data_IF_454706125486
#
_entry.id   IF_454706125486
#
_cell.length_a   1.000
_cell.length_b   1.000
_cell.length_c   1.000
_cell.angle_alpha   90.00
_cell.angle_beta   90.00
_cell.angle_gamma   90.00
#
_symmetry.space_group_name_H-M   'P 1'
#
loop_
_entity.id
_entity.type
_entity.pdbx_description
1 polymer ?
#
# COMPACT_ATOMS: atom_id res chain seq x y z
N UNK A 1 -17.70 3.40 -15.72
CA UNK A 1 -16.96 2.56 -15.21
C UNK A 1 -15.67 3.55 -15.12
N UNK A 2 -15.05 3.47 -14.64
CA UNK A 2 -13.63 4.67 -13.90
C UNK A 2 -12.18 3.65 -14.03
N UNK A 3 -11.39 3.40 -14.73
CA UNK A 3 -10.32 2.77 -14.57
C UNK A 3 -9.24 3.41 -14.18
N UNK A 4 -7.98 2.84 -13.25
CA UNK A 4 -6.78 3.16 -12.71
C UNK A 4 -6.45 3.53 -14.00
N UNK A 5 -5.82 4.91 -13.99
CA UNK A 5 -4.78 5.47 -14.87
C UNK A 5 -3.50 5.56 -14.19
N UNK A 6 -3.44 5.71 -13.09
CA UNK A 6 -2.00 5.69 -12.46
C UNK A 6 -2.36 5.48 -10.77
N UNK A 7 -0.86 4.81 -10.01
CA UNK A 7 -0.72 4.68 -9.10
C UNK A 7 0.13 5.86 -8.18
N UNK A 8 0.27 6.14 -7.48
CA UNK A 8 1.49 6.41 -6.51
C UNK A 8 1.26 6.57 -5.10
N UNK A 9 3.01 6.14 -4.44
CA UNK A 9 2.97 6.17 -2.88
C UNK A 9 3.63 7.03 -2.57
N UNK A 10 3.73 7.66 -0.79
CA UNK A 10 4.73 8.31 -0.18
C UNK A 10 4.45 8.03 1.27
N UNK A 11 5.63 8.12 1.82
CA UNK A 11 6.21 8.02 3.42
C UNK A 11 5.31 9.03 3.44
N UNK A 12 4.24 9.27 4.38
CA UNK A 12 4.23 10.55 5.44
C UNK A 12 4.40 9.93 7.19
N UNK A 13 3.64 11.03 7.91
CA UNK A 13 3.93 10.74 9.38
C UNK A 13 2.16 10.55 10.08
N UNK A 14 2.08 9.75 10.72
CA UNK A 14 1.12 9.27 11.95
C UNK A 14 1.41 10.47 12.74
N UNK A 15 -0.24 10.05 13.63
CA UNK A 15 0.12 11.10 14.74
C UNK A 15 0.74 10.55 15.85
N UNK A 16 1.39 9.78 16.19
CA UNK A 16 2.59 9.65 16.66
C UNK A 16 4.11 9.97 16.02
N UNK A 17 4.07 10.72 14.66
CA UNK A 17 5.20 10.87 14.45
C UNK A 17 5.98 9.55 13.90
N UNK A 18 5.19 8.42 13.59
CA UNK A 18 5.75 7.32 12.81
C UNK A 18 5.92 6.97 11.85
N UNK A 19 6.28 6.77 10.51
CA UNK A 19 6.46 6.45 9.32
C UNK A 19 5.00 5.92 8.88
N UNK A 20 4.01 6.00 8.12
CA UNK A 20 3.08 5.26 7.27
C UNK A 20 2.91 5.75 5.87
N UNK A 21 2.17 5.09 4.83
CA UNK A 21 2.44 4.94 3.50
C UNK A 21 1.05 5.46 3.25
N UNK A 22 0.81 6.84 2.62
CA UNK A 22 -0.47 6.91 1.89
C UNK A 22 -0.37 6.91 0.19
N UNK A 23 -1.35 6.40 -0.54
CA UNK A 23 -1.46 6.67 -1.73
C UNK A 23 -2.28 7.21 -2.77
N UNK A 24 -2.26 7.83 -3.45
CA UNK A 24 -2.73 8.45 -4.42
C UNK A 24 -3.26 7.38 -5.84
N UNK A 25 -4.37 7.12 -5.70
CA UNK A 25 -5.17 6.37 -6.82
C UNK A 25 -5.41 7.20 -7.93
N UNK A 26 -5.09 7.92 -9.51
CA UNK A 26 -5.81 8.91 -10.54
C UNK A 26 -6.92 8.35 -11.66
N UNK A 27 -7.96 8.10 -11.58
CA UNK A 27 -8.92 7.75 -13.06
C UNK A 27 -9.18 8.74 -13.66
N UNK A 28 -9.86 9.22 -15.12
CA UNK A 28 -10.51 10.06 -15.53
C UNK A 28 -11.52 11.30 -14.42
N UNK A 29 -12.14 10.59 -13.26
CA UNK A 29 -12.83 11.04 -12.66
C UNK A 29 -12.29 12.19 -11.35
N UNK A 30 -10.82 12.01 -11.35
CA UNK A 30 -9.87 12.79 -10.38
C UNK A 30 -9.10 11.61 -9.81
N UNK A 31 -8.67 12.48 -8.50
CA UNK A 31 -7.24 11.52 -7.88
C UNK A 31 -8.31 11.87 -6.40
N UNK A 32 -7.95 10.18 -5.94
CA UNK A 32 -8.50 9.40 -4.61
C UNK A 32 -7.46 9.18 -4.15
N UNK A 33 -7.29 9.64 -2.84
CA UNK A 33 -6.39 9.69 -1.61
C UNK A 33 -6.60 8.78 -0.71
N UNK A 34 -5.73 7.77 0.17
CA UNK A 34 -6.54 7.13 1.45
C UNK A 34 -4.51 6.66 1.76
N UNK A 35 -4.68 6.74 2.92
CA UNK A 35 -3.71 6.85 4.01
C UNK A 35 -3.94 6.00 5.22
N UNK A 36 -2.53 4.97 5.15
CA UNK A 36 -3.02 3.61 5.95
C UNK A 36 -2.45 4.29 7.74
N UNK A 37 -3.21 3.46 8.81
CA UNK A 37 -2.67 3.57 9.85
C UNK A 37 -1.83 3.28 10.23
N UNK A 38 -0.92 3.09 11.59
CA UNK A 38 -0.14 2.23 11.87
C UNK A 38 -0.85 1.03 12.27
N UNK A 39 -0.56 -0.03 12.01
CA UNK A 39 -0.68 -1.93 12.40
C UNK A 39 0.60 -2.37 13.54
N UNK A 40 0.73 -3.62 13.30
CA UNK A 40 1.82 -4.38 13.72
C UNK A 40 2.50 -5.18 12.71
N UNK A 41 3.39 -5.59 13.12
CA UNK A 41 5.17 -5.82 12.60
C UNK A 41 5.24 -6.98 12.98
N UNK A 42 4.73 -7.87 13.45
CA UNK A 42 4.90 -9.31 14.04
C UNK A 42 3.58 -9.48 14.97
N UNK A 43 3.41 -10.84 14.35
CA UNK A 43 1.96 -11.54 14.73
C UNK A 43 1.97 -12.79 14.16
N UNK A 44 0.58 -13.96 14.76
CA UNK A 44 0.63 -15.28 14.23
C UNK A 44 -0.57 -14.88 13.34
N UNK A 45 -1.35 -13.93 13.62
CA UNK A 45 -3.00 -13.81 13.02
C UNK A 45 -3.58 -12.80 12.17
N UNK A 46 -2.61 -11.71 12.12
CA UNK A 46 -2.42 -10.79 11.83
C UNK A 46 -1.98 -10.46 10.56
N UNK A 47 -2.17 -9.49 9.23
CA UNK A 47 -1.60 -9.30 8.27
C UNK A 47 -0.63 -8.06 8.90
N UNK A 48 0.57 -8.45 8.53
CA UNK A 48 1.69 -7.99 8.89
C UNK A 48 2.08 -6.78 7.92
N UNK A 49 2.50 -5.35 8.80
CA UNK A 49 2.52 -4.16 8.34
C UNK A 49 4.53 -4.81 7.66
N UNK A 50 4.83 -3.76 6.26
CA UNK A 50 6.18 -4.18 5.62
C UNK A 50 6.82 -3.00 6.48
N UNK A 51 7.52 -2.99 7.31
CA UNK A 51 8.81 -1.83 8.05
C UNK A 51 10.32 -1.92 7.18
N UNK A 52 10.77 -1.04 7.02
CA UNK A 52 12.17 -0.91 6.26
C UNK A 52 13.74 -1.86 7.40
N UNK A 53 12.98 -1.80 8.48
CA UNK A 53 14.24 -2.01 9.73
C UNK A 53 15.38 -1.07 9.65
N UNK A 54 15.61 -0.15 9.26
CA UNK A 54 16.76 0.52 9.23
C UNK A 54 17.01 1.63 10.46
N UNK A 55 17.50 1.26 11.42
CA UNK A 55 17.42 1.50 12.89
C UNK A 55 18.38 3.37 12.97
N UNK A 56 18.89 3.58 11.36
CA UNK A 56 19.51 4.75 11.23
C UNK A 56 18.09 5.88 10.63
N UNK A 57 17.17 5.20 10.26
CA UNK A 57 15.68 6.10 10.08
C UNK A 57 14.59 6.20 10.40
N UNK A 58 14.08 6.54 11.38
CA UNK A 58 12.80 6.50 12.39
C UNK A 58 12.92 5.58 13.22
N UNK A 59 13.83 4.95 13.49
CA UNK A 59 14.44 3.88 14.91
C UNK A 59 14.11 2.72 13.76
N UNK A 60 13.79 2.36 12.70
CA UNK A 60 13.52 0.98 12.30
C UNK A 60 12.02 1.01 11.35
N UNK A 61 11.32 1.88 11.64
CA UNK A 61 10.11 2.01 11.59
C UNK A 61 9.54 2.92 10.19
N UNK A 62 10.81 3.53 9.28
CA UNK A 62 10.35 3.97 7.73
C UNK A 62 9.56 2.52 6.91
N UNK A 63 9.22 3.40 5.88
CA UNK A 63 8.33 2.41 5.11
C UNK A 63 8.41 2.15 3.72
N UNK A 64 9.98 2.81 3.59
CA UNK A 64 9.92 3.23 2.10
C UNK A 64 10.27 1.45 1.04
N UNK A 65 10.02 0.49 1.79
CA UNK A 65 10.37 -0.62 1.02
C UNK A 65 8.23 -0.83 0.45
N UNK A 66 7.61 -0.22 1.46
CA UNK A 66 6.04 -0.40 1.09
C UNK A 66 5.86 0.07 0.07
N UNK A 67 6.41 1.96 0.46
CA UNK A 67 6.14 2.65 -0.66
C UNK A 67 6.80 2.34 -2.39
N UNK A 68 7.83 1.60 -2.16
CA UNK A 68 8.34 0.57 -2.93
C UNK A 68 7.34 -0.43 -4.07
N UNK A 69 6.89 -1.28 -3.08
CA UNK A 69 6.24 -2.74 -3.10
C UNK A 69 5.03 -1.58 -4.13
N UNK A 70 4.62 -0.32 -3.45
CA UNK A 70 3.11 -0.25 -4.24
C UNK A 70 3.70 0.10 -5.71
N UNK A 71 4.49 0.94 -5.71
CA UNK A 71 4.69 1.76 -6.89
C UNK A 71 5.24 0.40 -8.28
N UNK A 72 6.17 -0.04 -7.94
CA UNK A 72 6.42 -1.00 -8.70
C UNK A 72 6.10 -2.43 -9.06
N UNK A 73 5.61 -2.91 -8.06
CA UNK A 73 4.61 -4.52 -8.05
C UNK A 73 3.53 -4.01 -8.38
N UNK A 74 2.81 -3.22 -7.17
CA UNK A 74 0.97 -3.79 -7.32
C UNK A 74 0.65 -2.78 -8.48
N UNK A 75 1.13 -1.06 -8.76
CA UNK A 75 0.63 -0.37 -9.52
C UNK A 75 0.76 -0.80 -10.93
N UNK A 76 1.58 -1.76 -11.40
CA UNK A 76 1.88 -1.86 -13.01
C UNK A 76 1.23 -3.42 -13.01
N UNK A 77 0.64 -4.14 -11.91
CA UNK A 77 -0.20 -5.04 -11.80
C UNK A 77 -2.32 -4.88 -11.94
N UNK A 78 -2.05 -3.82 -11.24
CA UNK A 78 -3.63 -3.41 -11.30
C UNK A 78 -4.08 -1.80 -12.59
N UNK A 79 -3.42 -1.44 -12.70
CA UNK A 79 -3.86 -0.23 -13.76
C UNK A 79 -4.74 -0.44 -14.88
N UNK A 80 -5.28 -0.02 -15.03
CA UNK A 80 -6.43 -0.48 -16.19
C UNK A 80 -7.40 -1.19 -15.73
N UNK A 81 -7.66 -1.84 -14.53
CA UNK A 81 -8.69 -2.56 -13.93
C UNK A 81 -10.14 -1.53 -13.50
N UNK A 82 -11.08 -1.90 -13.39
CA UNK A 82 -12.29 -1.08 -13.27
C UNK A 82 -12.08 -0.89 -11.67
N UNK A 83 -12.01 0.07 -11.04
CA UNK A 83 -12.14 0.54 -9.92
C UNK A 83 -13.39 0.12 -8.51
N UNK A 84 -14.17 0.00 -9.31
CA UNK A 84 -15.85 -0.43 -8.80
C UNK A 84 -15.71 -1.81 -8.51
N UNK A 85 -14.88 -2.94 -9.15
CA UNK A 85 -14.70 -4.12 -8.73
C UNK A 85 -13.73 -4.72 -7.47
N UNK A 86 -13.96 -3.83 -6.56
CA UNK A 86 -13.30 -4.08 -5.41
C UNK A 86 -13.07 -5.33 -4.85
N UNK A 87 -14.03 -6.08 -4.85
CA UNK A 87 -13.43 -7.44 -4.66
C UNK A 87 -13.01 -8.37 -5.58
N UNK A 88 -12.60 -8.01 -6.60
CA UNK A 88 -11.88 -8.48 -7.61
C UNK A 88 -10.32 -8.13 -7.62
N UNK A 89 -10.23 -6.36 -7.28
CA UNK A 89 -8.63 -6.25 -7.10
C UNK A 89 -7.90 -6.76 -5.88
N UNK A 90 -9.02 -6.83 -4.72
CA UNK A 90 -8.59 -7.11 -3.13
C UNK A 90 -8.19 -8.42 -3.57
N UNK A 91 -8.89 -9.78 -4.45
CA UNK A 91 -8.37 -10.90 -3.78
C UNK A 91 -7.27 -10.69 -4.79
N UNK A 92 -7.00 -10.34 -5.78
CA UNK A 92 -5.90 -10.37 -7.06
C UNK A 92 -4.58 -9.95 -5.66
N UNK A 93 -4.77 -8.90 -5.18
CA UNK A 93 -2.95 -8.46 -4.59
C UNK A 93 -2.86 -9.37 -3.12
N UNK A 94 -4.19 -9.81 -2.58
CA UNK A 94 -3.63 -11.10 -1.76
C UNK A 94 -3.73 -12.00 -1.62
N UNK A 95 -4.45 -12.97 -2.50
CA UNK A 95 -4.37 -14.29 -3.12
C UNK A 95 -3.22 -14.06 -4.12
N UNK A 96 -3.11 -13.88 -5.46
CA UNK A 96 -2.29 -14.45 -6.52
C UNK A 96 -0.83 -12.78 -6.68
N UNK A 97 -0.79 -11.69 -6.14
CA UNK A 97 0.27 -10.46 -5.81
C UNK A 97 0.96 -11.14 -4.81
N UNK A 98 0.51 -11.69 -3.66
CA UNK A 98 1.37 -11.54 -2.62
C UNK A 98 1.40 -12.70 -2.04
N UNK A 99 0.37 -13.57 -2.02
CA UNK A 99 -0.16 -14.88 -2.07
C UNK A 99 0.53 -15.65 -0.60
N UNK A 100 1.01 -14.72 0.42
CA UNK A 100 1.41 -15.11 1.83
C UNK A 100 0.49 -15.58 2.58
N UNK A 101 0.14 -16.22 3.96
CA UNK A 101 -0.82 -16.49 4.21
C UNK A 101 -0.87 -16.03 5.68
N UNK A 102 -0.51 -15.19 6.22
CA UNK A 102 -0.48 -14.40 7.38
C UNK A 102 -1.83 -12.92 7.62
#
# INVERSE_FOLDING_TARGET
>A
MSTIISIKAREILDSRGNPTVEVDLTTKDGMFRAACPSGASTGEFEALELRDGDKARYQGKGVLKAVANVEKVIAPAIIGKDVTDQAGIDKFMVEELDGTQN
#
